data_IF_645488452678
#
_entry.id   IF_645488452678
#
_cell.length_a   1.000
_cell.length_b   1.000
_cell.length_c   1.000
_cell.angle_alpha   90.00
_cell.angle_beta   90.00
_cell.angle_gamma   90.00
#
_symmetry.space_group_name_H-M   'P 1'
#
loop_
_entity.id
_entity.type
_entity.pdbx_description
1 polymer ?
#
# COMPACT_ATOMS: atom_id res chain seq x y z
N UNK A 1 8.42 -20.89 -10.00
CA UNK A 1 9.81 -20.00 -9.23
C UNK A 1 9.04 -18.51 -8.50
N UNK A 2 8.76 -18.64 -7.55
CA UNK A 2 7.75 -17.35 -6.90
C UNK A 2 8.58 -17.19 -5.66
N UNK A 3 9.64 -16.38 -5.88
CA UNK A 3 10.04 -15.55 -4.94
C UNK A 3 9.34 -14.86 -4.21
N UNK A 4 8.93 -15.43 -3.24
CA UNK A 4 7.68 -15.15 -2.11
C UNK A 4 8.56 -13.55 -1.47
N UNK A 5 8.07 -12.06 -2.04
CA UNK A 5 8.98 -11.15 -1.42
C UNK A 5 7.90 -11.17 0.00
N UNK A 6 8.86 -11.05 0.98
CA UNK A 6 7.76 -11.38 2.20
C UNK A 6 7.71 -10.42 2.87
N UNK A 7 7.35 -9.12 2.13
CA UNK A 7 6.71 -7.76 2.17
C UNK A 7 5.92 -7.85 3.27
N UNK A 8 5.40 -7.23 4.09
CA UNK A 8 3.93 -6.96 4.85
C UNK A 8 3.02 -6.34 3.73
N UNK A 9 2.37 -7.08 3.88
CA UNK A 9 1.27 -6.85 3.68
C UNK A 9 -0.71 -5.94 3.87
N UNK A 10 -0.43 -4.97 4.09
CA UNK A 10 -1.86 -3.99 4.53
C UNK A 10 -3.18 -4.04 3.42
N UNK A 11 -4.22 -4.10 4.16
CA UNK A 11 -5.47 -4.78 3.47
C UNK A 11 -6.65 -3.11 3.63
N UNK A 12 -6.78 -3.12 2.29
CA UNK A 12 -7.16 -2.18 2.07
C UNK A 12 -9.24 -2.79 1.58
N UNK A 13 -10.06 -2.61 2.74
CA UNK A 13 -11.42 -2.76 2.51
C UNK A 13 -12.20 -1.70 2.15
N UNK A 14 -13.68 -2.44 2.40
CA UNK A 14 -14.79 -1.33 2.04
C UNK A 14 -14.75 -0.23 2.48
N UNK A 15 -14.20 0.58 3.70
CA UNK A 15 -14.14 1.46 4.35
C UNK A 15 -13.04 2.45 3.38
N UNK A 16 -12.15 1.51 2.41
CA UNK A 16 -10.97 2.43 2.05
C UNK A 16 -9.81 3.16 2.73
N UNK A 17 -9.48 3.74 2.51
CA UNK A 17 -8.17 4.88 2.91
C UNK A 17 -8.91 5.74 4.35
N UNK A 18 -8.50 5.26 5.20
CA UNK A 18 -8.93 6.02 6.56
C UNK A 18 -7.17 6.56 6.88
N UNK A 19 -7.66 7.31 7.84
CA UNK A 19 -6.38 7.91 8.62
C UNK A 19 -5.83 7.06 9.53
N UNK A 20 -6.47 5.91 10.10
CA UNK A 20 -6.23 4.98 10.91
C UNK A 20 -5.05 4.01 10.08
N UNK A 21 -5.31 4.13 8.44
CA UNK A 21 -4.73 3.67 7.46
C UNK A 21 -3.54 4.23 6.88
N UNK A 22 -3.67 5.07 6.61
CA UNK A 22 -2.66 5.82 6.44
C UNK A 22 -1.27 5.90 7.43
N UNK A 23 -1.50 6.10 9.28
CA UNK A 23 -0.85 5.73 9.93
C UNK A 23 0.47 4.90 9.92
N UNK A 24 -0.64 3.94 9.98
CA UNK A 24 -0.42 1.97 9.78
C UNK A 24 0.52 2.09 8.44
N UNK A 25 0.34 2.48 7.24
CA UNK A 25 0.66 2.38 6.24
C UNK A 25 2.37 3.14 6.83
N UNK A 26 2.49 4.32 6.85
CA UNK A 26 3.40 5.47 7.65
C UNK A 26 4.48 4.33 8.59
N UNK A 27 3.98 3.95 9.79
CA UNK A 27 5.01 3.06 10.38
C UNK A 27 5.18 1.74 9.54
N UNK A 28 4.37 0.94 8.90
CA UNK A 28 5.25 0.09 8.28
C UNK A 28 6.43 0.28 6.83
N UNK A 29 6.19 1.59 6.24
CA UNK A 29 6.94 1.92 5.51
C UNK A 29 8.66 2.30 6.43
N UNK A 30 8.14 2.80 7.76
CA UNK A 30 9.55 3.17 8.01
C UNK A 30 10.06 1.95 8.67
N UNK A 31 9.04 0.87 9.01
CA UNK A 31 10.04 -0.42 10.03
C UNK A 31 10.73 -0.90 8.20
N UNK A 32 9.97 -0.91 7.12
CA UNK A 32 10.64 -2.15 5.97
C UNK A 32 10.94 -1.69 5.05
N UNK A 33 10.69 -0.23 4.75
CA UNK A 33 11.02 0.91 3.38
C UNK A 33 9.54 -0.17 1.99
N UNK A 34 9.50 -1.26 2.17
CA UNK A 34 8.57 -1.41 1.75
C UNK A 34 7.23 -2.18 1.74
N UNK A 35 6.36 -2.09 1.53
CA UNK A 35 4.91 -2.85 1.77
C UNK A 35 4.20 -3.30 0.48
N UNK A 36 3.15 -4.14 1.01
CA UNK A 36 2.37 -4.60 -0.11
C UNK A 36 0.60 -3.83 0.20
N UNK A 37 0.16 -3.27 -0.63
CA UNK A 37 -1.27 -2.96 -0.64
C UNK A 37 -1.92 -3.40 -0.81
N UNK A 38 -3.23 -4.43 -0.46
CA UNK A 38 -4.10 -5.17 -1.15
C UNK A 38 -5.13 -4.53 -1.14
N UNK A 39 -6.10 -4.10 -2.44
CA UNK A 39 -7.64 -3.81 -2.49
C UNK A 39 -7.98 -5.08 -2.32
N UNK A 40 -9.53 -4.58 -1.46
CA UNK A 40 -10.48 -6.05 -1.27
C UNK A 40 -11.49 -5.49 -2.79
N UNK A 41 -12.13 -6.69 -3.69
CA UNK A 41 -12.86 -6.71 -4.80
C UNK A 41 -13.80 -5.78 -4.63
N UNK A 42 -14.08 -5.25 -3.18
CA UNK A 42 -15.24 -3.96 -3.37
C UNK A 42 -15.22 -3.07 -3.72
N UNK A 43 -13.40 -2.84 -3.47
CA UNK A 43 -12.41 -1.12 -3.60
C UNK A 43 -11.95 -1.31 -4.38
N UNK A 44 -11.64 -2.52 -5.56
CA UNK A 44 -10.77 -2.70 -6.77
C UNK A 44 -10.99 -1.97 -7.63
N UNK A 45 -12.31 -1.28 -8.16
CA UNK A 45 -12.50 0.12 -9.12
C UNK A 45 -11.92 1.51 -8.26
N UNK A 46 -11.51 1.41 -7.29
CA UNK A 46 -10.67 2.76 -7.01
C UNK A 46 -9.85 2.57 -6.31
N UNK A 47 -8.78 1.58 -6.67
CA UNK A 47 -7.52 1.17 -6.13
C UNK A 47 -6.83 2.21 -6.57
N UNK A 48 -6.83 2.45 -7.83
CA UNK A 48 -5.86 3.90 -8.34
C UNK A 48 -6.31 5.24 -7.55
N UNK A 49 -7.04 5.70 -6.99
CA UNK A 49 -7.47 6.51 -6.07
C UNK A 49 -6.91 6.92 -4.99
N UNK A 50 -7.12 5.59 -4.35
CA UNK A 50 -6.21 5.01 -3.17
C UNK A 50 -4.99 5.14 -3.23
N UNK A 51 -4.44 4.23 -4.14
CA UNK A 51 -2.77 4.74 -4.01
C UNK A 51 -2.36 5.83 -4.28
N UNK A 52 -2.97 6.78 -5.56
CA UNK A 52 -2.50 8.32 -5.24
C UNK A 52 -2.64 8.88 -3.87
N UNK A 53 -3.52 8.77 -3.31
CA UNK A 53 -3.75 9.13 -1.42
C UNK A 53 -2.78 8.77 -0.77
N UNK A 54 -2.88 7.33 -0.56
CA UNK A 54 -1.84 6.68 0.06
C UNK A 54 -0.23 7.37 0.16
N UNK A 55 0.30 7.35 -1.29
CA UNK A 55 1.50 7.59 -1.82
C UNK A 55 1.74 9.18 -1.51
N UNK A 56 0.53 9.94 -1.72
CA UNK A 56 0.92 11.35 -1.28
C UNK A 56 0.79 11.90 0.02
N UNK A 57 0.28 11.29 0.87
CA UNK A 57 -0.12 11.20 2.54
C UNK A 57 1.20 10.42 2.82
N UNK A 58 1.78 10.03 2.53
CA UNK A 58 3.19 9.11 2.73
C UNK A 58 3.99 9.30 2.59
N UNK A 59 4.25 10.17 1.45
CA UNK A 59 5.43 10.79 0.93
C UNK A 59 6.00 9.76 0.16
N UNK A 60 5.90 8.49 -0.51
CA UNK A 60 6.04 7.44 -1.02
C UNK A 60 5.93 7.44 -1.95
N UNK A 61 6.58 5.89 -3.03
CA UNK A 61 6.58 6.17 -4.60
C UNK A 61 5.51 4.58 -4.33
N UNK A 62 4.99 4.34 -5.57
CA UNK A 62 4.75 3.32 -6.32
C UNK A 62 5.46 2.31 -7.45
N UNK A 63 5.89 1.03 -6.63
CA UNK A 63 6.61 0.65 -7.45
C UNK A 63 6.64 -0.09 -8.51
N UNK A 64 5.30 -0.89 -7.85
CA UNK A 64 4.26 -1.70 -8.96
C UNK A 64 3.00 -1.82 -8.40
N UNK A 65 2.54 -2.22 -9.80
CA UNK A 65 0.82 -2.29 -9.20
C UNK A 65 0.46 -3.87 -10.68
N UNK A 66 0.11 -4.88 -9.70
CA UNK A 66 -0.83 -6.13 -10.14
C UNK A 66 -1.60 -6.16 -9.49
N UNK A 67 -2.61 -6.78 -10.33
CA UNK A 67 -4.16 -7.05 -10.29
C UNK A 67 -4.74 -5.94 -9.14
N UNK A 68 -4.56 -6.19 -7.96
CA UNK A 68 -5.54 -6.02 -6.91
C UNK A 68 -4.28 -5.77 -5.86
N UNK A 69 -3.07 -5.15 -6.01
CA UNK A 69 -1.83 -5.68 -5.18
C UNK A 69 -0.43 -4.49 -5.59
N UNK A 70 -0.36 -3.57 -4.90
CA UNK A 70 0.21 -1.99 -4.81
C UNK A 70 1.47 -2.40 -4.57
N UNK A 71 2.54 -2.25 -4.69
CA UNK A 71 3.89 -1.93 -4.07
C UNK A 71 4.44 -0.63 -3.27
N UNK A 72 4.47 -0.59 -2.82
CA UNK A 72 4.77 0.96 -1.94
C UNK A 72 6.05 1.05 -1.62
N UNK A 73 7.00 1.78 -1.76
CA UNK A 73 8.36 2.29 -1.59
C UNK A 73 8.36 3.23 -0.65
N UNK A 74 9.41 3.28 0.41
CA UNK A 74 9.97 4.65 0.56
C UNK A 74 11.04 4.45 1.35
N UNK A 75 12.21 5.23 0.86
CA UNK A 75 13.83 5.00 0.97
C UNK A 75 13.45 6.08 2.37
N UNK A 76 14.15 5.13 3.47
CA UNK A 76 14.71 5.23 4.72
C UNK A 76 14.85 6.64 5.12
N UNK A 77 14.88 7.67 5.21
CA UNK A 77 15.35 8.81 6.02
C UNK A 77 15.53 9.37 7.19
#
# INVERSE_FOLDING_TARGET
MSRSLSALTINVGKAGVTESLIEEVRRQLKANELIKVRFARTVASEKESYITEIVEKTNSELIDLRGNVAIIFKKRS
#
